data_IF_980964675428
#
_entry.id   IF_980964675428
#
_cell.length_a   1.000
_cell.length_b   1.000
_cell.length_c   1.000
_cell.angle_alpha   90.00
_cell.angle_beta   90.00
_cell.angle_gamma   90.00
#
_symmetry.space_group_name_H-M   'P 1'
#
loop_
_entity.id
_entity.type
_entity.pdbx_description
1 polymer ?
#
# COMPACT_ATOMS: atom_id res chain seq x y z
N UNK A 1 4.10 23.18 43.88
CA UNK A 1 3.79 21.51 43.92
C UNK A 1 4.50 21.07 42.51
N UNK A 2 5.74 20.49 42.46
CA UNK A 2 6.52 19.90 41.91
C UNK A 2 5.37 18.85 41.14
N UNK A 3 5.60 18.51 40.35
CA UNK A 3 4.89 17.33 39.24
C UNK A 3 5.87 17.12 38.98
N UNK A 4 6.25 15.63 38.98
CA UNK A 4 7.56 14.86 38.92
C UNK A 4 7.57 14.85 38.29
N UNK A 5 9.31 14.70 37.26
CA UNK A 5 9.99 14.49 35.83
C UNK A 5 8.96 13.54 35.37
N UNK A 6 8.51 13.05 36.40
CA UNK A 6 8.07 11.16 35.72
C UNK A 6 6.55 11.44 35.33
N UNK A 7 5.70 12.14 35.90
CA UNK A 7 4.24 12.20 35.25
C UNK A 7 4.52 13.63 33.81
N UNK A 8 5.35 14.00 34.18
CA UNK A 8 5.39 14.78 32.70
C UNK A 8 5.65 13.85 31.65
N UNK A 9 6.50 13.08 31.75
CA UNK A 9 7.32 11.65 30.80
C UNK A 9 5.94 11.08 30.72
N UNK A 10 4.54 10.19 31.77
CA UNK A 10 4.24 9.59 31.36
C UNK A 10 3.21 10.46 30.83
N UNK A 11 2.68 11.80 30.76
CA UNK A 11 1.72 12.20 29.91
C UNK A 11 2.10 12.45 28.57
N UNK A 12 3.18 12.71 28.55
CA UNK A 12 3.71 12.97 26.92
C UNK A 12 4.27 11.31 26.13
N UNK A 13 4.04 10.93 26.75
CA UNK A 13 4.08 9.22 26.28
C UNK A 13 2.65 8.71 25.91
N UNK A 14 1.76 8.96 26.71
CA UNK A 14 0.29 8.69 26.36
C UNK A 14 -0.10 9.78 25.62
N UNK A 15 -0.22 11.09 25.55
CA UNK A 15 -0.53 11.87 24.71
C UNK A 15 -0.16 11.95 23.38
N UNK A 16 1.15 10.93 22.85
CA UNK A 16 1.77 10.36 21.97
C UNK A 16 1.16 9.66 21.49
N UNK A 17 1.09 8.40 22.11
CA UNK A 17 0.69 7.12 21.98
C UNK A 17 -0.87 7.51 21.41
N UNK A 18 -1.63 8.25 22.29
CA UNK A 18 -2.81 8.76 21.55
C UNK A 18 -3.07 9.22 20.73
N UNK A 19 -2.05 10.52 20.14
CA UNK A 19 -1.58 11.36 19.03
C UNK A 19 -1.80 10.30 17.94
N UNK A 20 -0.51 9.38 18.08
CA UNK A 20 -0.87 8.17 17.12
C UNK A 20 -2.09 7.20 17.06
N UNK A 21 -2.56 6.93 17.76
CA UNK A 21 -3.71 6.24 17.80
C UNK A 21 -5.44 7.02 17.24
N UNK A 22 -5.05 8.12 17.11
CA UNK A 22 -5.86 9.24 16.46
C UNK A 22 -5.94 9.45 15.15
N UNK A 23 -4.20 9.72 14.52
CA UNK A 23 -3.84 10.09 13.23
C UNK A 23 -3.81 9.71 12.67
N UNK A 24 -3.31 7.79 13.04
CA UNK A 24 -2.84 7.20 12.08
C UNK A 24 -3.56 5.26 12.59
N UNK A 25 -4.80 5.33 12.57
CA UNK A 25 -5.63 3.95 13.15
C UNK A 25 -5.46 2.67 12.31
N UNK A 26 -5.28 3.16 11.00
CA UNK A 26 -4.91 2.43 9.94
C UNK A 26 -3.81 1.75 10.03
N UNK A 27 -2.67 3.04 10.07
CA UNK A 27 -1.22 2.28 10.29
C UNK A 27 -0.79 1.63 11.29
N UNK A 28 -1.45 1.82 12.58
CA UNK A 28 -1.46 1.06 13.67
C UNK A 28 -1.68 -0.66 13.36
N UNK A 29 -3.02 -0.68 13.23
CA UNK A 29 -3.72 -2.10 12.88
C UNK A 29 -2.93 -2.52 11.67
N UNK A 30 -2.32 -1.70 10.54
CA UNK A 30 -1.34 -2.77 9.73
C UNK A 30 -0.04 -3.18 10.58
N UNK A 31 0.77 -1.99 11.60
CA UNK A 31 1.92 -2.78 12.28
C UNK A 31 1.42 -3.48 13.15
N UNK A 32 0.23 -4.01 13.83
CA UNK A 32 -0.01 -4.80 14.82
C UNK A 32 -0.13 -6.22 14.10
N UNK A 33 -1.30 -6.04 12.23
CA UNK A 33 -1.29 -7.08 11.48
C UNK A 33 0.12 -8.01 11.08
N UNK A 34 0.95 -6.63 10.70
CA UNK A 34 2.52 -7.23 10.56
C UNK A 34 3.49 -7.72 11.54
N UNK A 35 3.45 -7.28 13.09
CA UNK A 35 3.96 -8.29 14.22
C UNK A 35 3.52 -9.50 14.01
N UNK A 36 2.03 -9.50 14.23
CA UNK A 36 1.26 -10.86 14.02
C UNK A 36 1.64 -11.59 13.29
N UNK A 37 1.90 -11.16 11.65
CA UNK A 37 2.69 -12.37 10.74
C UNK A 37 3.84 -12.39 10.98
N UNK A 38 4.58 -11.56 11.50
CA UNK A 38 6.39 -11.75 11.90
C UNK A 38 6.59 -12.89 12.98
N UNK A 39 5.08 -12.81 13.98
CA UNK A 39 5.15 -14.24 15.25
C UNK A 39 4.62 -15.22 14.29
N UNK A 40 3.49 -15.27 13.52
CA UNK A 40 3.49 -16.62 13.04
C UNK A 40 4.35 -17.48 11.80
N UNK A 41 5.19 -16.21 11.65
CA UNK A 41 6.20 -16.93 10.41
C UNK A 41 7.64 -17.26 11.54
N UNK A 42 8.00 -16.75 12.81
CA UNK A 42 8.88 -16.73 14.06
C UNK A 42 8.70 -18.51 14.33
N UNK A 43 6.93 -18.50 14.80
CA UNK A 43 6.73 -19.77 15.40
C UNK A 43 7.04 -20.88 13.91
N UNK A 44 6.60 -20.84 12.83
CA UNK A 44 7.04 -21.98 11.89
C UNK A 44 8.11 -21.59 11.78
N UNK A 45 8.80 -20.99 11.61
CA UNK A 45 10.93 -21.02 11.35
C UNK A 45 11.60 -21.31 12.52
N UNK A 46 10.95 -21.13 14.22
CA UNK A 46 11.44 -21.35 15.28
C UNK A 46 11.40 -22.83 15.46
N UNK A 47 10.57 -23.44 14.86
CA UNK A 47 10.11 -25.04 15.12
C UNK A 47 10.32 -25.45 16.27
N UNK A 48 8.59 -24.71 17.38
CA UNK A 48 8.69 -25.63 18.37
C UNK A 48 7.61 -26.60 18.16
N UNK A 49 8.60 -27.31 17.66
CA UNK A 49 7.80 -29.02 17.19
C UNK A 49 7.90 -30.19 18.89
N UNK A 50 7.89 -28.83 19.83
CA UNK A 50 8.17 -29.68 21.47
C UNK A 50 6.60 -29.13 22.02
N UNK A 51 5.80 -28.40 21.21
CA UNK A 51 4.13 -28.50 22.01
C UNK A 51 2.89 -29.64 21.26
N UNK A 52 3.19 -30.20 20.90
CA UNK A 52 2.03 -31.72 20.09
C UNK A 52 2.44 -32.59 21.21
N UNK A 53 0.90 -32.61 21.79
CA UNK A 53 1.53 -33.43 22.84
C UNK A 53 2.04 -34.94 23.07
N UNK A 54 3.00 -35.38 23.74
CA UNK A 54 4.07 -36.46 24.18
C UNK A 54 2.93 -37.62 24.57
N UNK A 55 2.11 -38.31 23.09
CA UNK A 55 1.10 -39.33 23.61
C UNK A 55 1.88 -40.71 22.31
N UNK A 56 2.45 -40.13 21.72
CA UNK A 56 3.39 -41.25 20.50
C UNK A 56 4.48 -42.04 20.31
N UNK A 57 5.74 -41.45 21.51
CA UNK A 57 7.05 -42.05 20.97
C UNK A 57 7.41 -43.12 21.81
N UNK A 58 6.16 -43.65 22.89
CA UNK A 58 6.83 -44.92 23.74
C UNK A 58 6.75 -45.90 22.57
N UNK A 59 8.05 -46.02 22.10
CA UNK A 59 8.64 -47.21 21.52
C UNK A 59 9.85 -47.51 22.01
N UNK A 60 9.79 -48.46 23.38
CA UNK A 60 11.28 -48.73 23.94
C UNK A 60 12.95 -48.72 23.52
N UNK A 61 13.19 -48.15 23.17
CA UNK A 61 15.00 -48.55 23.12
C UNK A 61 15.62 -49.24 23.34
N UNK A 62 15.40 -50.39 22.71
CA UNK A 62 16.15 -52.00 23.14
C UNK A 62 16.57 -52.25 21.71
N UNK A 63 16.61 -51.30 20.47
CA UNK A 63 17.08 -52.08 19.52
C UNK A 63 18.04 -51.33 18.15
N UNK A 64 18.15 -50.26 19.14
CA UNK A 64 19.68 -49.12 18.01
C UNK A 64 21.00 -49.15 19.07
N UNK A 65 21.40 -49.83 19.94
CA UNK A 65 23.17 -50.36 19.63
C UNK A 65 23.51 -50.81 18.70
N UNK A 66 23.80 -50.90 17.83
CA UNK A 66 24.86 -51.35 17.16
C UNK A 66 25.49 -50.30 15.66
N UNK A 67 26.71 -49.82 15.85
CA UNK A 67 27.81 -49.78 15.25
C UNK A 67 28.09 -48.70 14.48
N UNK A 68 29.44 -48.72 15.13
CA UNK A 68 30.19 -47.17 14.81
C UNK A 68 31.01 -47.66 13.84
N UNK A 69 30.27 -47.50 12.18
CA UNK A 69 31.40 -47.07 11.20
C UNK A 69 31.20 -46.40 10.38
N UNK A 70 32.25 -45.56 9.86
CA UNK A 70 32.33 -43.60 9.43
C UNK A 70 31.82 -44.27 8.31
N UNK A 71 30.44 -43.35 7.93
CA UNK A 71 29.66 -43.57 6.80
C UNK A 71 30.02 -42.30 6.14
N UNK A 72 30.77 -42.10 5.00
CA UNK A 72 30.51 -40.76 4.04
C UNK A 72 28.97 -40.34 3.99
N UNK A 73 27.95 -41.60 3.65
CA UNK A 73 26.55 -41.13 3.93
C UNK A 73 25.96 -40.48 4.89
N UNK A 74 26.79 -40.53 6.16
CA UNK A 74 26.56 -39.42 7.28
C UNK A 74 26.87 -38.24 6.74
N UNK A 75 28.37 -38.03 5.89
CA UNK A 75 28.96 -36.47 6.34
C UNK A 75 27.68 -36.39 4.80
N UNK A 76 27.50 -37.12 4.02
CA UNK A 76 26.74 -36.70 2.99
C UNK A 76 25.20 -35.90 3.19
N UNK A 77 24.75 -36.43 4.19
CA UNK A 77 23.61 -35.93 4.74
C UNK A 77 23.59 -35.12 5.21
N UNK A 78 24.77 -34.73 5.79
CA UNK A 78 24.95 -33.37 6.76
C UNK A 78 25.46 -32.35 5.28
N UNK A 79 25.52 -32.38 4.20
CA UNK A 79 25.67 -31.54 3.19
C UNK A 79 24.68 -31.44 2.23
N UNK A 80 23.95 -32.39 2.43
CA UNK A 80 22.31 -32.26 1.88
C UNK A 80 21.53 -32.03 2.81
N UNK A 81 21.85 -31.82 3.84
CA UNK A 81 20.76 -30.72 5.19
C UNK A 81 21.48 -29.55 5.05
N UNK A 82 22.56 -29.05 5.12
CA UNK A 82 23.19 -27.70 4.47
C UNK A 82 22.61 -26.82 3.60
N UNK A 83 22.52 -27.73 2.26
CA UNK A 83 21.71 -27.72 0.62
C UNK A 83 20.60 -26.90 0.93
N UNK A 84 19.84 -28.16 2.25
CA UNK A 84 18.22 -28.08 2.47
C UNK A 84 17.85 -27.04 3.14
N UNK A 85 19.17 -26.19 4.07
CA UNK A 85 18.44 -24.99 5.02
C UNK A 85 17.92 -23.47 4.15
N UNK A 86 16.27 -24.02 4.18
CA UNK A 86 15.58 -23.13 3.49
C UNK A 86 16.18 -21.67 4.10
N UNK A 87 16.30 -21.32 2.79
CA UNK A 87 16.99 -19.71 2.74
C UNK A 87 15.82 -18.74 3.11
N UNK A 88 15.96 -18.41 4.23
CA UNK A 88 14.13 -18.07 5.23
C UNK A 88 14.01 -16.29 4.45
N UNK A 89 15.05 -15.62 3.70
CA UNK A 89 14.87 -14.72 3.25
C UNK A 89 13.88 -14.65 2.24
N UNK A 90 14.27 -16.14 1.26
CA UNK A 90 12.96 -15.79 0.27
C UNK A 90 12.00 -15.66 0.57
N UNK A 91 11.33 -16.06 1.96
CA UNK A 91 10.35 -16.05 2.35
C UNK A 91 9.05 -14.36 2.77
N UNK A 92 10.66 -13.74 3.36
CA UNK A 92 10.63 -12.49 4.39
C UNK A 92 10.53 -11.11 3.29
N UNK A 93 11.91 -11.47 2.32
CA UNK A 93 11.58 -10.17 1.37
C UNK A 93 9.70 -9.96 0.27
N UNK A 94 9.33 -10.92 -0.05
CA UNK A 94 8.25 -10.57 -0.56
C UNK A 94 7.40 -9.89 0.07
N UNK A 95 7.43 -10.41 1.64
CA UNK A 95 6.54 -9.75 2.05
C UNK A 95 6.67 -8.38 2.99
N UNK A 96 7.99 -8.07 3.30
CA UNK A 96 8.35 -6.83 3.66
C UNK A 96 8.00 -5.83 2.13
N UNK A 97 8.48 -6.19 0.81
CA UNK A 97 7.84 -5.69 -0.20
C UNK A 97 6.25 -5.24 -0.34
N UNK A 98 5.82 -6.23 -0.17
CA UNK A 98 4.09 -5.85 -0.09
C UNK A 98 3.75 -4.94 1.19
N UNK A 99 4.17 -5.19 2.37
CA UNK A 99 4.14 -4.41 3.55
C UNK A 99 4.22 -3.34 2.86
N UNK A 100 5.47 -2.85 2.84
CA UNK A 100 6.23 -1.43 2.30
C UNK A 100 4.95 -0.88 1.17
N UNK A 101 4.51 -1.50 0.41
CA UNK A 101 3.43 -1.08 -1.01
C UNK A 101 2.18 -0.75 -0.16
N UNK A 102 1.64 -1.55 0.56
CA UNK A 102 0.54 -1.37 1.88
C UNK A 102 1.01 -0.23 1.87
N UNK A 103 1.89 -0.08 2.68
CA UNK A 103 2.30 0.82 3.70
C UNK A 103 2.38 2.57 2.80
N UNK A 104 2.75 2.55 1.94
CA UNK A 104 2.60 3.38 1.17
C UNK A 104 1.53 3.56 0.21
N UNK A 105 0.96 2.81 0.18
CA UNK A 105 -0.79 3.67 -0.21
C UNK A 105 -1.61 3.91 0.82
N UNK A 106 -1.38 2.94 1.93
CA UNK A 106 -2.45 3.65 2.96
C UNK A 106 -1.90 4.84 3.91
N UNK A 107 -1.04 4.74 3.80
CA UNK A 107 0.31 6.34 3.92
C UNK A 107 -0.88 7.96 3.39
N UNK A 108 -0.81 7.00 2.11
CA UNK A 108 -1.25 8.32 1.16
C UNK A 108 0.11 9.14 0.47
N UNK A 109 0.96 8.20 0.74
CA UNK A 109 2.36 8.69 0.23
C UNK A 109 2.67 8.78 -1.42
N UNK A 110 1.90 7.97 -2.05
CA UNK A 110 1.61 7.80 -3.47
C UNK A 110 -0.30 7.35 -3.60
N UNK A 111 -0.48 8.29 -4.40
CA UNK A 111 -1.75 7.60 -4.82
C UNK A 111 -2.53 7.84 -6.46
N UNK A 112 -3.10 7.10 -7.03
CA UNK A 112 -3.56 7.38 -7.94
C UNK A 112 -4.72 8.72 -7.67
N UNK A 113 -4.71 9.33 -8.51
CA UNK A 113 -6.04 10.21 -8.75
C UNK A 113 -6.44 10.05 -10.06
N UNK A 114 -7.92 10.82 -10.88
CA UNK A 114 -8.53 10.27 -12.02
C UNK A 114 -9.03 12.09 -12.31
N UNK A 115 -8.17 11.78 -13.70
CA UNK A 115 -8.84 13.52 -14.28
C UNK A 115 -10.66 14.00 -14.35
N UNK A 116 -10.90 13.93 -14.04
CA UNK A 116 -12.61 14.16 -14.41
C UNK A 116 -13.34 15.35 -15.19
N UNK A 117 -11.98 16.12 -15.62
CA UNK A 117 -12.61 17.31 -16.43
C UNK A 117 -11.24 17.47 -17.36
N UNK A 118 -11.84 17.92 -18.37
CA UNK A 118 -10.92 18.26 -19.89
C UNK A 118 -9.89 20.17 -19.38
N UNK A 119 -9.85 20.27 -17.99
CA UNK A 119 -9.05 21.69 -17.77
C UNK A 119 -7.37 21.63 -17.67
N UNK A 120 -6.90 20.49 -18.02
CA UNK A 120 -5.67 20.25 -18.05
C UNK A 120 -5.05 20.00 -19.66
N UNK A 121 -6.25 19.60 -20.84
CA UNK A 121 -5.73 19.61 -21.69
C UNK A 121 -4.72 20.39 -22.13
N UNK A 122 -3.59 20.24 -22.92
CA UNK A 122 -3.80 19.08 -23.77
C UNK A 122 -2.71 17.72 -22.64
N UNK A 123 -2.03 18.72 -21.61
CA UNK A 123 -1.07 18.07 -20.60
C UNK A 123 -2.15 16.46 -20.35
N UNK A 124 -3.07 16.54 -19.70
CA UNK A 124 -4.03 15.68 -19.28
C UNK A 124 -5.42 16.04 -19.59
N UNK A 125 -5.75 14.39 -20.12
CA UNK A 125 -7.12 14.54 -21.02
C UNK A 125 -8.25 13.41 -19.69
N UNK A 126 -9.69 14.17 -19.84
CA UNK A 126 -10.38 13.44 -19.19
C UNK A 126 -10.45 12.21 -19.58
N UNK A 127 -10.58 11.28 -17.81
CA UNK A 127 -10.27 9.75 -17.40
C UNK A 127 -9.10 9.27 -17.42
N UNK A 128 -8.13 9.78 -17.91
CA UNK A 128 -6.70 9.88 -17.12
C UNK A 128 -6.61 9.30 -15.92
N UNK A 129 -5.51 8.51 -15.66
CA UNK A 129 -5.16 8.36 -14.15
C UNK A 129 -3.83 8.66 -14.51
N UNK A 130 -3.70 9.44 -13.09
CA UNK A 130 -2.40 10.36 -13.14
C UNK A 130 -1.61 9.54 -11.02
N UNK A 131 -0.49 9.62 -11.02
CA UNK A 131 0.10 9.69 -10.12
C UNK A 131 0.45 10.40 -9.21
N UNK A 132 -0.28 10.61 -7.94
CA UNK A 132 0.09 12.25 -7.19
C UNK A 132 1.14 11.45 -5.84
N UNK A 133 1.77 12.34 -4.83
CA UNK A 133 2.57 11.88 -3.83
C UNK A 133 2.64 12.93 -3.45
N UNK A 134 2.66 12.84 -2.03
CA UNK A 134 3.03 13.38 -0.36
C UNK A 134 4.49 13.55 -0.11
N UNK A 135 5.54 13.01 -1.30
CA UNK A 135 6.62 12.59 -0.19
C UNK A 135 7.76 14.07 -0.62
N UNK A 136 7.63 15.03 -1.78
CA UNK A 136 8.24 15.98 -1.81
C UNK A 136 7.11 16.77 -2.00
N UNK A 137 6.76 18.32 -1.04
CA UNK A 137 5.66 18.86 -0.92
C UNK A 137 6.73 20.29 -1.27
N UNK A 138 7.74 20.07 -2.28
CA UNK A 138 8.41 21.59 -2.39
C UNK A 138 8.08 22.01 -3.85
N UNK A 139 6.83 22.84 -4.03
CA UNK A 139 5.93 23.34 -4.76
C UNK A 139 6.32 24.46 -5.75
N UNK A 140 7.17 24.01 -6.90
CA UNK A 140 7.38 25.00 -7.73
C UNK A 140 6.32 25.36 -8.59
N UNK A 141 6.88 26.72 -9.53
CA UNK A 141 6.28 26.99 -10.73
C UNK A 141 6.09 26.15 -11.86
N UNK A 142 5.02 25.66 -11.90
CA UNK A 142 5.15 24.31 -13.19
C UNK A 142 4.75 23.57 -12.69
N UNK A 143 4.59 22.66 -11.11
CA UNK A 143 4.32 21.69 -10.55
C UNK A 143 2.58 21.55 -11.01
N UNK A 144 1.94 20.41 -11.24
CA UNK A 144 0.52 19.98 -11.27
C UNK A 144 -0.14 19.30 -10.17
N UNK A 145 -0.57 19.71 -9.05
CA UNK A 145 -1.13 19.27 -7.93
C UNK A 145 -2.37 19.18 -7.90
N UNK A 146 -2.89 18.01 -7.16
CA UNK A 146 -4.23 17.47 -6.80
C UNK A 146 -4.35 18.23 -5.37
N UNK A 147 -5.88 19.00 -4.82
CA UNK A 147 -5.73 19.55 -3.93
C UNK A 147 -7.53 20.03 -3.69
N UNK A 148 -8.24 20.44 -2.69
CA UNK A 148 -9.74 20.30 -2.45
C UNK A 148 -10.02 21.96 -2.24
N UNK A 149 -10.93 22.44 -2.92
CA UNK A 149 -11.61 23.84 -2.73
C UNK A 149 -12.87 23.24 -2.48
N UNK A 150 -13.55 24.97 -1.16
CA UNK A 150 -15.14 24.77 -0.78
C UNK A 150 -15.89 25.10 -1.99
N UNK A 151 -15.66 25.69 -3.50
CA UNK A 151 -16.64 25.64 -4.60
C UNK A 151 -16.42 24.22 -5.02
N UNK A 152 -15.51 23.47 -5.29
CA UNK A 152 -15.94 22.36 -5.86
C UNK A 152 -15.79 20.74 -4.95
N UNK A 153 -17.06 19.78 -4.92
CA UNK A 153 -17.06 18.90 -4.58
C UNK A 153 -16.09 17.82 -4.39
N UNK A 154 -15.52 17.99 -5.66
CA UNK A 154 -14.31 16.91 -6.07
C UNK A 154 -12.88 17.85 -6.11
N UNK A 155 -11.94 16.48 -6.29
CA UNK A 155 -10.86 17.35 -5.70
C UNK A 155 -10.52 18.18 -7.27
N UNK A 156 -9.47 18.95 -7.58
CA UNK A 156 -9.13 19.60 -8.62
C UNK A 156 -7.83 19.37 -8.76
N UNK A 157 -7.34 19.21 -9.91
CA UNK A 157 -5.86 19.05 -10.77
C UNK A 157 -5.49 20.28 -11.51
N UNK A 158 -4.97 20.88 -11.28
CA UNK A 158 -4.33 21.94 -11.62
C UNK A 158 -2.89 22.29 -11.81
N UNK A 159 -2.13 23.39 -12.47
CA UNK A 159 -0.54 23.46 -12.95
C UNK A 159 -0.70 24.77 -11.79
N UNK A 160 0.51 24.68 -11.09
CA UNK A 160 0.88 25.77 -10.43
C UNK A 160 1.31 27.52 -11.22
N UNK A 161 0.71 28.37 -11.35
CA UNK A 161 1.33 29.53 -12.00
C UNK A 161 1.93 30.55 -11.15
N UNK A 162 1.68 30.19 -9.72
CA UNK A 162 2.84 31.45 -9.18
C UNK A 162 2.45 30.56 -7.60
N UNK A 163 3.56 30.94 -6.95
CA UNK A 163 3.86 30.32 -5.36
C UNK A 163 4.69 31.94 -4.89
N UNK A 164 3.85 32.30 -3.57
CA UNK A 164 4.36 33.20 -2.60
C UNK A 164 4.16 33.19 -1.24
N UNK A 165 4.55 34.06 -0.27
CA UNK A 165 4.25 33.89 0.71
C UNK A 165 2.40 34.27 1.13
N UNK A 166 1.73 34.76 0.40
CA UNK A 166 0.69 34.83 0.22
C UNK A 166 -0.36 33.56 -0.19
N UNK A 167 0.01 32.33 -0.38
CA UNK A 167 0.24 31.09 -0.80
C UNK A 167 0.00 30.76 -2.24
N UNK A 168 -0.42 29.77 -3.10
CA UNK A 168 -0.15 29.36 -4.27
C UNK A 168 -1.17 29.40 -5.19
N UNK A 169 -1.43 29.64 -6.27
CA UNK A 169 -1.71 29.84 -7.43
C UNK A 169 -2.28 29.08 -8.42
N UNK A 170 -3.14 28.72 -8.75
CA UNK A 170 -2.85 27.55 -9.96
C UNK A 170 -4.19 27.82 -11.40
N UNK A 171 -3.75 26.74 -12.25
CA UNK A 171 -4.65 27.27 -13.58
C UNK A 171 -4.53 25.93 -14.22
N UNK A 172 -5.94 25.88 -15.04
CA UNK A 172 -5.54 24.46 -16.17
C UNK A 172 -5.22 24.94 -16.91
N UNK A 173 -4.53 23.88 -17.73
CA UNK A 173 -3.67 24.20 -18.77
C UNK A 173 -4.79 24.54 -20.02
N UNK A 174 -6.13 24.21 -20.61
CA UNK A 174 -6.46 24.51 -21.23
C UNK A 174 -7.60 25.84 -21.15
N UNK A 175 -7.65 26.30 -19.48
CA UNK A 175 -8.42 27.34 -19.24
C UNK A 175 -7.53 28.74 -19.77
N UNK A 176 -8.15 29.93 -19.93
CA UNK A 176 -7.41 31.13 -19.98
C UNK A 176 -7.02 31.84 -19.14
N UNK A 177 -7.80 32.13 -18.17
CA UNK A 177 -7.72 32.53 -16.57
C UNK A 177 -7.05 31.61 -15.30
N UNK A 178 -6.13 32.29 -14.70
CA UNK A 178 -6.43 31.71 -13.43
C UNK A 178 -7.65 31.45 -12.50
N UNK A 179 -7.10 30.18 -11.68
CA UNK A 179 -8.36 30.16 -10.55
C UNK A 179 -8.38 31.31 -10.05
N UNK A 180 -9.81 31.55 -9.40
CA UNK A 180 -10.32 32.32 -8.76
C UNK A 180 -10.01 32.52 -6.73
N UNK A 181 -9.02 31.21 -6.75
CA UNK A 181 -8.97 31.05 -5.03
C UNK A 181 -7.37 30.74 -5.00
N UNK A 182 -7.06 30.82 -3.87
CA UNK A 182 -6.20 30.76 -3.11
C UNK A 182 -5.41 29.83 -2.31
N UNK A 183 -4.56 29.18 -3.00
CA UNK A 183 -4.13 27.77 -1.99
C UNK A 183 -3.04 28.31 -1.00
N UNK A 184 -3.71 26.88 0.45
CA UNK A 184 -2.58 26.87 1.72
C UNK A 184 -2.34 25.66 1.08
N UNK A 185 -0.80 25.22 1.72
CA UNK A 185 -0.52 24.04 1.98
C UNK A 185 -1.35 23.04 2.14
N UNK A 186 -2.08 23.59 3.57
CA UNK A 186 -3.31 22.32 3.86
C UNK A 186 -4.26 22.00 2.77
N UNK A 187 -4.49 22.35 2.17
CA UNK A 187 -5.34 22.08 1.11
C UNK A 187 -4.64 21.07 -0.30
N UNK A 188 -3.36 21.30 -0.06
CA UNK A 188 -3.32 19.98 -1.14
C UNK A 188 -2.38 18.91 -0.61
N UNK A 189 -3.18 17.83 -1.46
CA UNK A 189 -3.33 16.57 -0.99
C UNK A 189 -2.22 15.92 -1.86
N UNK A 190 -1.96 16.44 -3.03
CA UNK A 190 -0.65 16.02 -3.65
C UNK A 190 0.32 16.09 -4.78
N UNK A 191 1.59 16.47 -5.15
CA UNK A 191 1.60 16.52 -5.98
C UNK A 191 1.70 15.43 -7.51
N UNK A 192 1.54 15.80 -8.97
CA UNK A 192 2.14 15.00 -10.01
C UNK A 192 3.76 14.57 -9.71
N UNK A 193 3.72 13.41 -9.62
CA UNK A 193 5.35 12.26 -10.07
C UNK A 193 5.48 13.03 -11.66
N UNK A 194 5.92 13.32 -11.67
CA UNK A 194 6.96 13.58 -13.18
C UNK A 194 7.76 12.46 -13.41
N UNK A 195 8.04 12.26 -14.94
CA UNK A 195 9.21 11.55 -15.29
C UNK A 195 9.82 12.24 -16.80
N UNK A 196 11.02 12.61 -17.16
CA UNK A 196 11.41 13.36 -17.74
C UNK A 196 10.57 14.96 -18.30
N UNK A 197 10.36 15.59 -17.10
CA UNK A 197 8.94 16.50 -17.39
C UNK A 197 7.85 16.53 -17.77
N UNK A 198 7.59 15.30 -17.99
CA UNK A 198 6.11 15.15 -18.32
C UNK A 198 5.43 14.19 -16.81
N UNK A 199 4.30 14.15 -16.58
CA UNK A 199 3.22 13.78 -15.92
C UNK A 199 2.99 12.12 -16.02
N UNK A 200 3.11 11.27 -15.03
CA UNK A 200 3.25 9.80 -15.51
C UNK A 200 1.74 9.60 -15.57
N UNK A 201 1.02 9.18 -16.49
CA UNK A 201 0.02 8.79 -17.03
C UNK A 201 -0.50 7.61 -17.69
N UNK A 202 -1.47 7.17 -16.98
CA UNK A 202 -2.35 6.04 -17.78
C UNK A 202 -4.08 6.50 -18.43
N UNK A 203 -3.32 6.37 -19.57
CA UNK A 203 -5.00 7.45 -20.74
C UNK A 203 -5.78 6.64 -20.71
N UNK A 204 -7.12 6.89 -20.44
CA UNK A 204 -8.56 7.14 -21.21
C UNK A 204 -8.63 5.67 -19.87
N UNK A 205 -8.39 5.33 -18.86
CA UNK A 205 -8.68 3.94 -17.95
C UNK A 205 -9.32 4.40 -16.68
N UNK A 206 -8.98 5.71 -16.58
CA UNK A 206 -10.19 6.34 -15.65
C UNK A 206 -11.79 6.05 -15.82
N UNK A 207 -11.87 6.17 -17.07
CA UNK A 207 -13.03 6.18 -17.49
C UNK A 207 -13.86 5.00 -17.16
N UNK A 208 -13.33 4.05 -16.50
CA UNK A 208 -14.09 2.67 -16.03
C UNK A 208 -14.26 2.59 -14.59
N UNK A 209 -13.41 3.90 -13.74
CA UNK A 209 -13.59 4.51 -12.40
C UNK A 209 -14.81 5.45 -12.31
N UNK A 210 -14.66 6.13 -12.83
CA UNK A 210 -15.60 7.07 -13.16
C UNK A 210 -16.98 7.03 -13.89
N UNK A 211 -16.91 5.89 -13.42
CA UNK A 211 -18.60 5.50 -14.90
C UNK A 211 -20.01 6.65 -14.18
N UNK A 212 -20.65 7.59 -15.03
CA UNK A 212 -21.55 8.02 -14.61
C UNK A 212 -22.73 7.16 -16.21
N UNK A 213 -23.68 6.86 -15.53
CA UNK A 213 -25.12 6.40 -16.22
C UNK A 213 -25.55 7.86 -16.63
N UNK A 214 -25.34 8.59 -16.55
CA UNK A 214 -25.80 9.94 -16.98
C UNK A 214 -25.14 10.61 -18.00
N UNK A 215 -24.10 9.96 -18.68
CA UNK A 215 -23.09 10.20 -19.91
C UNK A 215 -23.74 9.34 -20.97
N UNK A 216 -24.69 10.30 -21.78
CA UNK A 216 -25.05 9.80 -23.24
C UNK A 216 -24.00 9.53 -24.27
N UNK A 217 -22.70 9.72 -24.27
CA UNK A 217 -21.16 8.81 -24.92
C UNK A 217 -20.82 7.21 -24.63
N UNK A 218 -21.59 7.33 -23.73
CA UNK A 218 -21.44 5.66 -23.25
C UNK A 218 -22.76 4.98 -23.07
N UNK A 219 -24.05 5.32 -23.19
CA UNK A 219 -24.90 4.80 -23.09
C UNK A 219 -25.14 4.22 -24.92
N UNK A 220 -24.99 5.63 -26.05
CA UNK A 220 -24.71 5.33 -27.28
C UNK A 220 -23.61 4.53 -27.94
N UNK A 221 -22.87 4.54 -26.86
CA UNK A 221 -21.40 3.34 -27.92
C UNK A 221 -22.16 2.22 -27.95
N UNK A 222 -21.72 1.69 -29.07
CA UNK A 222 -21.84 0.49 -29.25
C UNK A 222 -21.29 -1.32 -28.26
N UNK A 223 -20.25 -0.14 -27.69
CA UNK A 223 -20.09 -1.42 -26.35
C UNK A 223 -20.63 -0.93 -24.63
N UNK A 224 -21.37 -0.17 -25.10
CA UNK A 224 -21.95 0.82 -23.39
C UNK A 224 -22.18 -0.20 -22.21
N UNK A 225 -23.05 -1.67 -23.00
CA UNK A 225 -23.39 -2.82 -22.26
C UNK A 225 -22.24 -3.33 -21.89
N UNK A 226 -20.80 -3.48 -22.36
CA UNK A 226 -19.55 -4.41 -21.75
C UNK A 226 -19.06 -3.54 -20.95
N UNK A 227 -18.91 -1.91 -21.22
CA UNK A 227 -18.49 -1.12 -20.64
C UNK A 227 -19.21 -0.81 -19.22
N UNK A 228 -19.94 -0.77 -19.14
CA UNK A 228 -21.02 -1.13 -17.47
C UNK A 228 -20.55 -2.16 -16.80
N UNK A 229 -20.60 -3.49 -17.10
CA UNK A 229 -20.50 -4.83 -16.85
C UNK A 229 -18.74 -4.50 -16.53
N UNK A 230 -17.57 -3.94 -16.64
CA UNK A 230 -16.47 -3.97 -16.43
C UNK A 230 -16.23 -2.76 -14.98
N UNK A 231 -16.81 -1.75 -15.66
CA UNK A 231 -17.18 -0.98 -14.61
C UNK A 231 -17.78 -1.34 -13.37
N UNK A 232 -18.67 -2.15 -13.54
CA UNK A 232 -19.51 -2.87 -12.10
C UNK A 232 -18.11 -3.80 -11.65
N UNK A 233 -17.20 -4.72 -12.61
CA UNK A 233 -16.46 -5.70 -12.06
C UNK A 233 -15.44 -4.57 -11.07
N UNK A 234 -15.11 -3.58 -11.08
CA UNK A 234 -13.99 -2.99 -10.82
C UNK A 234 -14.69 -2.09 -9.62
N UNK A 235 -16.09 -1.67 -9.36
CA UNK A 235 -16.64 -1.14 -8.60
C UNK A 235 -16.29 -2.64 -7.09
N UNK A 236 -16.86 -3.82 -7.76
CA UNK A 236 -16.67 -5.63 -6.75
C UNK A 236 -15.34 -5.35 -6.09
N UNK A 237 -14.32 -5.28 -7.20
CA UNK A 237 -13.00 -5.52 -6.90
C UNK A 237 -12.97 -4.22 -5.37
N UNK A 238 -12.80 -3.33 -6.21
CA UNK A 238 -12.21 -2.09 -4.92
C UNK A 238 -13.07 -2.10 -3.77
N UNK A 239 -14.34 -2.36 -3.88
CA UNK A 239 -15.01 -2.96 -2.86
C UNK A 239 -14.28 -4.52 -2.03
N UNK A 240 -14.06 -5.24 -2.34
CA UNK A 240 -13.01 -6.61 -1.75
C UNK A 240 -11.71 -6.42 -1.73
N UNK A 241 -11.09 -5.47 -2.39
CA UNK A 241 -9.62 -5.17 -2.29
C UNK A 241 -8.91 -5.98 -1.31
N UNK A 242 -9.48 -5.05 0.51
CA UNK A 242 -8.94 -5.95 1.22
C UNK A 242 -9.19 -7.17 1.77
N UNK A 243 -10.39 -8.18 1.61
CA UNK A 243 -10.94 -9.37 2.00
C UNK A 243 -9.92 -10.12 0.54
N UNK A 244 -9.36 -9.61 -0.54
CA UNK A 244 -8.60 -10.48 -1.61
C UNK A 244 -7.00 -10.56 -0.55
N UNK A 245 -6.84 -9.32 -0.61
CA UNK A 245 -5.33 -9.17 0.17
C UNK A 245 -5.23 -10.26 1.64
N UNK A 246 -6.31 -9.84 2.14
CA UNK A 246 -5.63 -11.20 3.15
C UNK A 246 -6.14 -12.51 2.86
N UNK A 247 -6.74 -13.03 2.23
CA UNK A 247 -7.00 -14.52 1.24
C UNK A 247 -5.49 -14.58 0.62
N UNK A 248 -4.78 -13.67 0.26
CA UNK A 248 -3.93 -13.84 -0.63
C UNK A 248 -2.52 -13.68 0.17
N UNK A 249 -2.43 -13.54 1.17
CA UNK A 249 -1.71 -13.29 2.36
C UNK A 249 -1.33 -14.92 2.86
N UNK A 250 -2.95 -14.99 3.02
CA UNK A 250 -3.51 -16.76 4.17
C UNK A 250 -2.97 -18.10 2.81
N UNK A 251 -2.99 -17.72 1.50
CA UNK A 251 -2.85 -18.57 0.89
C UNK A 251 -0.84 -18.76 0.07
N UNK A 252 -0.87 -17.56 0.36
CA UNK A 252 0.83 -17.45 0.21
C UNK A 252 1.87 -18.10 1.32
N UNK A 253 1.12 -17.41 2.41
CA UNK A 253 1.77 -18.58 4.16
C UNK A 253 1.67 -20.11 3.91
N UNK A 254 -0.17 -20.56 3.36
CA UNK A 254 -0.10 -21.55 3.37
C UNK A 254 0.87 -22.60 2.20
N UNK A 255 1.07 -21.74 0.95
CA UNK A 255 2.29 -22.53 -0.12
C UNK A 255 2.98 -22.68 0.86
N UNK A 256 3.99 -21.77 0.93
CA UNK A 256 5.59 -21.58 1.93
C UNK A 256 5.64 -22.96 3.13
N UNK A 257 4.33 -23.39 3.52
CA UNK A 257 4.50 -23.71 4.98
C UNK A 257 4.23 -25.67 4.37
N UNK A 258 4.12 -25.24 3.02
CA UNK A 258 3.49 -26.78 2.48
C UNK A 258 4.77 -27.04 1.55
N UNK A 259 5.35 -25.88 0.91
CA UNK A 259 6.59 -26.35 0.30
C UNK A 259 7.91 -26.86 1.18
N UNK A 260 8.08 -26.85 2.31
CA UNK A 260 8.32 -26.89 3.51
C UNK A 260 8.67 -28.28 3.96
N UNK A 261 7.18 -28.91 3.85
CA UNK A 261 7.23 -30.58 3.86
C UNK A 261 7.36 -31.40 3.18
#
# INVERSE_FOLDING_TARGET
MCMTTVESIINVITYFSLYLYHVHRASLIAVFLLLLVFYILYRICAKDLGSIPYAVSRIPGRLLAWDRKSNVSARMRGYRDISMRPRTYKLFVPLIIAMAIAYILLARLAFPAVVTTGSMEPTLEKYDIVLAQRLNMMHEVGDIIVFDVEESPIQVVHRIVSVSDTGIRTKGDARRTQDGWVLTEDQINGELITYEGEPIVIKNVGRYFLFDTSEEVVIRSKYGSEFYRTSQILKYIKKMGLTIAIICICLYIYFVVTERR
#
